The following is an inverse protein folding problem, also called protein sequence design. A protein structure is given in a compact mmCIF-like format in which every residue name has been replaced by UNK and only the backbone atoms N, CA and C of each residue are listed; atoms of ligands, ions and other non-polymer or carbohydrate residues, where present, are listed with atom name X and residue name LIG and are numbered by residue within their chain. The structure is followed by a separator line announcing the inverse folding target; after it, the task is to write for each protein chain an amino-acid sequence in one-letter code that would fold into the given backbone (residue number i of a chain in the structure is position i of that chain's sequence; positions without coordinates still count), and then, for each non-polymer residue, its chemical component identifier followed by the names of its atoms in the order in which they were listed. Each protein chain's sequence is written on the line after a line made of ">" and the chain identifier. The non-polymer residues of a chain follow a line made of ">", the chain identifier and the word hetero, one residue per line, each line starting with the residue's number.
data_IF_489443689126
#
_entry.id   IF_489443689126
#
_cell.length_a   1.000
_cell.length_b   1.000
_cell.length_c   1.000
_cell.angle_alpha   90.00
_cell.angle_beta   90.00
_cell.angle_gamma   90.00
#
_symmetry.space_group_name_H-M   'P 1'
#
loop_
_entity.id
_entity.type
_entity.pdbx_description
1 polymer ?
#
# COMPACT_ATOMS: atom_id res chain seq x y z
N UNK A 1 -19.05 -16.40 -29.89
CA UNK A 1 -19.69 -15.59 -29.06
C UNK A 1 -19.37 -15.18 -27.85
N UNK A 2 -18.98 -13.92 -27.32
CA UNK A 2 -18.50 -13.49 -26.30
C UNK A 2 -19.57 -13.28 -25.54
N UNK A 3 -19.70 -13.55 -24.45
CA UNK A 3 -20.80 -12.99 -23.27
C UNK A 3 -20.49 -11.69 -22.75
N UNK A 4 -21.38 -10.71 -23.41
CA UNK A 4 -21.02 -8.93 -22.88
C UNK A 4 -20.96 -9.36 -21.03
N UNK A 5 -19.97 -8.46 -20.88
CA UNK A 5 -19.46 -8.04 -19.71
C UNK A 5 -20.57 -7.80 -18.49
N UNK A 6 -20.58 -7.87 -17.26
CA UNK A 6 -22.04 -7.91 -16.55
C UNK A 6 -21.80 -6.10 -16.14
N UNK A 7 -22.31 -4.73 -16.79
CA UNK A 7 -22.31 -4.13 -16.48
C UNK A 7 -22.67 -3.52 -14.92
N UNK A 8 -22.19 -2.37 -14.32
CA UNK A 8 -21.85 -2.55 -12.68
C UNK A 8 -23.26 -2.28 -12.07
N UNK A 9 -23.76 -3.10 -11.70
CA UNK A 9 -25.55 -2.79 -10.79
C UNK A 9 -25.28 -1.54 -10.10
N UNK A 10 -26.02 -0.75 -11.04
CA UNK A 10 -26.25 0.99 -10.61
C UNK A 10 -26.84 1.04 -9.13
N UNK A 11 -26.22 1.30 -7.43
CA UNK A 11 -26.61 1.36 -6.35
C UNK A 11 -27.79 2.35 -7.14
N UNK A 12 -28.94 2.80 -6.61
CA UNK A 12 -29.70 4.22 -7.05
C UNK A 12 -29.66 4.82 -5.98
N UNK A 13 -28.78 5.08 -5.46
CA UNK A 13 -28.74 6.35 -4.53
C UNK A 13 -28.97 8.06 -5.26
N UNK A 14 -29.80 8.54 -5.15
CA UNK A 14 -29.99 10.00 -5.03
C UNK A 14 -29.01 10.90 -4.07
N UNK A 15 -28.30 11.45 -4.41
CA UNK A 15 -26.99 12.47 -3.79
C UNK A 15 -27.94 12.57 -2.56
N UNK A 16 -27.39 11.83 -1.31
CA UNK A 16 -28.68 12.03 0.27
C UNK A 16 -28.67 11.31 0.70
N UNK A 17 -29.32 10.31 -0.16
CA UNK A 17 -29.07 8.39 0.70
C UNK A 17 -28.63 7.44 0.63
N UNK A 18 -27.43 7.14 1.67
CA UNK A 18 -26.63 6.55 2.09
C UNK A 18 -27.08 5.00 2.04
N UNK A 19 -27.82 3.86 1.45
CA UNK A 19 -28.35 2.87 1.90
C UNK A 19 -27.84 1.88 2.88
N UNK A 20 -28.41 1.74 3.91
CA UNK A 20 -27.87 0.71 5.18
C UNK A 20 -26.58 -0.34 4.69
N UNK A 21 -26.72 -0.83 3.96
CA UNK A 21 -25.41 -2.01 3.37
C UNK A 21 -24.53 -0.73 2.82
N UNK A 22 -24.50 0.35 2.11
CA UNK A 22 -23.05 0.72 2.27
C UNK A 22 -22.57 2.09 3.35
N UNK A 23 -23.62 2.31 4.03
CA UNK A 23 -22.78 2.72 5.85
C UNK A 23 -22.06 2.19 6.42
N UNK A 24 -22.95 0.90 6.69
CA UNK A 24 -22.34 -0.15 7.51
C UNK A 24 -21.01 -0.70 6.82
N UNK A 25 -21.00 -1.01 5.52
CA UNK A 25 -19.61 -1.59 4.49
C UNK A 25 -18.51 0.23 4.79
N UNK A 26 -19.00 0.90 4.41
CA UNK A 26 -17.85 2.28 5.06
C UNK A 26 -17.19 1.99 6.37
N UNK A 27 -18.18 2.17 7.73
CA UNK A 27 -18.17 2.22 8.58
C UNK A 27 -16.98 0.63 8.77
N UNK A 28 -17.59 -0.63 8.80
CA UNK A 28 -16.55 -1.29 8.91
C UNK A 28 -15.44 -1.52 8.50
N UNK A 29 -15.19 -0.95 7.10
CA UNK A 29 -13.94 -0.37 6.42
C UNK A 29 -12.95 0.04 7.17
N UNK A 30 -13.78 1.47 7.48
CA UNK A 30 -12.76 2.41 8.37
C UNK A 30 -12.35 1.66 9.35
N UNK A 31 -13.06 1.11 10.48
CA UNK A 31 -12.91 0.75 11.71
C UNK A 31 -11.62 -0.88 11.71
N UNK A 32 -11.81 -1.43 10.80
CA UNK A 32 -11.24 -2.68 10.27
C UNK A 32 -9.52 -2.15 10.21
N UNK A 33 -9.97 -1.44 8.86
CA UNK A 33 -8.21 -0.88 8.96
C UNK A 33 -7.44 0.00 9.76
N UNK A 34 -8.08 0.86 10.71
CA UNK A 34 -7.62 1.39 11.80
C UNK A 34 -7.33 0.19 12.51
N UNK A 35 -7.79 -0.45 12.99
CA UNK A 35 -7.82 -1.66 13.73
C UNK A 35 -6.17 -2.85 13.35
N UNK A 36 -6.49 -3.08 12.26
CA UNK A 36 -5.25 -4.06 11.41
C UNK A 36 -3.97 -3.18 11.43
N UNK A 37 -3.85 -2.22 10.80
CA UNK A 37 -2.84 -1.37 10.87
C UNK A 37 -1.97 -1.04 12.05
N UNK A 38 -2.74 -0.48 13.42
CA UNK A 38 -2.19 -0.19 14.74
C UNK A 38 -1.71 -1.76 15.67
N UNK A 39 -1.94 -2.99 14.84
CA UNK A 39 -1.64 -3.85 15.59
C UNK A 39 -0.32 -4.55 14.66
N UNK A 40 -0.22 -4.78 13.65
CA UNK A 40 0.49 -5.03 12.72
C UNK A 40 1.95 -4.15 12.92
N UNK A 41 1.66 -2.59 13.13
CA UNK A 41 3.08 -1.87 13.68
C UNK A 41 3.31 -2.06 14.92
N UNK A 42 2.32 -2.18 15.87
CA UNK A 42 2.81 -2.46 17.19
C UNK A 42 3.56 -3.72 16.65
N UNK A 43 3.40 -4.87 16.34
CA UNK A 43 4.37 -6.03 16.10
C UNK A 43 5.24 -5.88 15.55
N UNK A 44 5.49 -5.26 14.68
CA UNK A 44 6.94 -5.08 13.89
C UNK A 44 7.75 -3.99 14.52
N UNK A 45 7.06 -3.14 15.48
CA UNK A 45 7.93 -2.08 15.96
C UNK A 45 8.81 -2.93 16.93
N UNK A 46 8.03 -3.79 18.20
CA UNK A 46 8.61 -5.03 18.75
C UNK A 46 9.29 -5.71 18.59
N UNK A 47 9.69 -5.71 17.18
CA UNK A 47 10.42 -6.75 16.65
C UNK A 47 11.79 -6.27 15.71
N UNK A 48 12.06 -4.36 16.08
CA UNK A 48 12.75 -3.66 14.82
C UNK A 48 12.47 -3.52 13.59
N UNK A 49 11.34 -4.38 13.27
CA UNK A 49 11.23 -4.53 11.71
C UNK A 49 10.83 -2.70 10.95
N UNK A 50 10.90 -2.74 9.65
CA UNK A 50 10.02 -1.55 8.99
C UNK A 50 8.99 -1.34 9.57
N UNK A 51 8.23 -0.12 9.65
CA UNK A 51 7.09 0.14 9.62
C UNK A 51 6.01 -0.66 8.25
N UNK A 52 5.27 -0.29 8.07
CA UNK A 52 4.17 -0.87 6.58
C UNK A 52 4.39 -0.06 5.53
N UNK A 53 4.25 1.36 6.22
CA UNK A 53 5.02 2.53 5.24
C UNK A 53 6.10 2.50 4.69
N UNK A 54 6.77 2.14 5.36
CA UNK A 54 8.65 2.18 5.39
C UNK A 54 8.62 0.87 4.30
N UNK A 55 7.96 -0.24 4.63
CA UNK A 55 7.96 -1.44 3.97
C UNK A 55 7.50 -1.30 2.22
N UNK A 56 6.49 -0.45 2.15
CA UNK A 56 5.74 -0.47 1.03
C UNK A 56 6.46 0.46 -0.01
N UNK A 57 7.00 1.56 0.57
CA UNK A 57 7.90 2.44 -0.02
C UNK A 57 9.44 1.77 -0.58
N UNK A 58 9.78 0.87 -0.11
CA UNK A 58 10.94 0.33 -0.19
C UNK A 58 10.57 -0.82 -1.27
N UNK A 59 9.35 -1.43 -1.11
CA UNK A 59 8.83 -2.49 -2.32
C UNK A 59 8.42 -1.50 -3.21
N UNK A 60 8.10 -0.82 -3.43
CA UNK A 60 7.21 -0.03 -4.48
C UNK A 60 8.85 0.48 -5.45
N UNK A 61 9.87 0.95 -4.78
CA UNK A 61 11.31 1.14 -5.49
C UNK A 61 11.72 -0.20 -5.75
N UNK A 62 11.57 -1.14 -5.71
CA UNK A 62 12.06 -2.75 -5.73
C UNK A 62 11.72 -3.31 -6.99
N UNK A 63 10.73 -2.75 -7.14
CA UNK A 63 9.74 -3.39 -8.62
C UNK A 63 9.95 -1.90 -9.51
N UNK A 64 10.30 -0.89 -9.28
CA UNK A 64 10.63 0.24 -10.42
C UNK A 64 11.91 0.07 -10.89
N UNK A 65 11.83 0.74 -12.16
CA UNK A 65 12.93 0.58 -13.45
C UNK A 65 13.77 0.93 -13.11
N UNK A 66 14.93 0.45 -12.67
CA UNK A 66 16.47 0.78 -12.16
C UNK A 66 16.01 1.23 -10.63
N UNK A 67 15.15 0.66 -10.06
CA UNK A 67 15.14 0.90 -8.19
C UNK A 67 14.63 2.48 -8.23
N UNK A 68 14.47 3.06 -8.71
CA UNK A 68 13.75 4.50 -8.89
C UNK A 68 12.67 5.10 -9.30
N UNK A 69 12.05 5.47 -8.65
CA UNK A 69 10.80 6.56 -8.55
C UNK A 69 11.08 7.79 -8.63
N UNK A 70 10.29 8.75 -9.34
CA UNK A 70 10.30 10.66 -9.00
C UNK A 70 9.54 10.76 -7.97
N UNK A 71 9.82 11.88 -7.19
CA UNK A 71 8.55 11.86 -5.88
C UNK A 71 7.66 12.41 -5.99
N UNK A 72 7.21 12.44 -7.05
CA UNK A 72 5.56 12.74 -7.47
C UNK A 72 5.15 11.11 -7.82
N UNK A 73 5.55 10.53 -8.64
CA UNK A 73 4.89 9.08 -8.26
C UNK A 73 4.54 8.34 -7.45
N UNK A 74 5.92 8.39 -6.50
CA UNK A 74 5.38 8.24 -4.96
C UNK A 74 4.55 9.01 -4.09
N UNK A 75 3.99 10.10 -4.40
CA UNK A 75 3.20 10.90 -3.89
C UNK A 75 1.46 10.45 -4.36
N UNK A 76 1.70 9.54 -5.82
CA UNK A 76 0.12 8.71 -6.94
C UNK A 76 0.23 7.48 -6.37
N UNK A 77 1.06 6.83 -5.86
CA UNK A 77 0.92 5.58 -5.33
C UNK A 77 1.11 5.62 -3.75
N UNK A 78 1.70 6.40 -3.04
CA UNK A 78 1.63 5.87 -1.82
C UNK A 78 0.77 6.33 -1.16
N UNK A 79 -0.06 5.47 0.62
CA UNK A 79 -0.87 6.00 0.97
C UNK A 79 -1.02 7.25 1.90
N UNK A 80 0.07 7.73 1.74
CA UNK A 80 0.49 9.12 2.86
C UNK A 80 0.31 9.84 2.29
N UNK A 81 -0.24 11.22 3.00
CA UNK A 81 0.09 12.47 2.84
C UNK A 81 1.34 13.00 2.45
N UNK A 82 1.18 13.67 1.50
CA UNK A 82 2.77 14.68 0.62
C UNK A 82 3.59 14.72 1.97
N UNK A 83 3.42 15.59 2.55
CA UNK A 83 4.31 16.17 3.88
C UNK A 83 4.57 14.58 5.19
N UNK A 84 4.00 13.57 4.87
CA UNK A 84 3.94 12.33 5.56
C UNK A 84 5.17 11.54 4.90
N UNK A 85 5.07 11.15 3.49
CA UNK A 85 5.84 10.40 2.16
C UNK A 85 6.99 11.49 2.54
N UNK A 86 7.28 12.56 1.91
CA UNK A 86 8.31 13.64 2.44
C UNK A 86 8.98 13.04 3.24
N UNK A 87 8.90 13.18 4.72
CA UNK A 87 9.31 13.26 6.11
C UNK A 87 9.77 11.08 6.13
N UNK A 88 9.02 10.32 5.56
CA UNK A 88 9.17 8.95 5.35
C UNK A 88 10.60 8.78 5.21
N UNK A 89 10.51 9.54 3.47
CA UNK A 89 12.28 9.43 2.48
C UNK A 89 12.79 10.16 3.48
N UNK A 90 12.71 10.83 3.65
CA UNK A 90 13.80 12.04 4.66
C UNK A 90 14.65 10.75 5.61
N UNK A 91 13.98 10.05 6.39
CA UNK A 91 14.16 9.01 7.54
C UNK A 91 14.14 7.56 6.93
N UNK A 92 14.41 7.03 5.73
CA UNK A 92 14.98 6.49 4.95
C UNK A 92 15.85 6.79 4.54
N UNK A 93 16.41 8.02 3.90
CA UNK A 93 17.98 8.63 3.85
C UNK A 93 18.48 8.45 4.53
N UNK A 94 18.18 8.87 5.52
CA UNK A 94 19.07 9.11 6.46
C UNK A 94 19.60 7.46 7.59
N UNK A 95 19.01 6.51 7.27
CA UNK A 95 19.24 4.94 7.40
C UNK A 95 20.12 4.64 6.33
N UNK A 96 20.08 5.36 5.09
CA UNK A 96 20.76 4.91 4.02
C UNK A 96 20.40 3.68 3.27
N UNK A 97 18.89 3.79 3.26
CA UNK A 97 18.09 2.67 2.83
C UNK A 97 17.30 2.99 1.35
N UNK A 98 17.27 4.19 1.30
CA UNK A 98 17.26 5.38 -0.17
C UNK A 98 18.14 6.34 -0.45
N UNK A 99 18.51 7.01 -1.40
CA UNK A 99 18.83 7.82 -1.74
C UNK A 99 18.51 9.09 -2.35
N UNK A 100 18.42 10.38 -2.63
CA UNK A 100 17.70 11.69 -3.32
C UNK A 100 18.66 11.39 -4.48
N UNK A 101 18.24 11.36 -5.64
CA UNK A 101 19.29 11.74 -6.90
C UNK A 101 18.32 12.95 -7.64
N UNK A 102 19.25 13.98 -8.16
CA UNK A 102 18.40 14.82 -9.25
C UNK A 102 18.10 14.71 -10.42
N UNK A 103 16.76 14.76 -10.75
CA UNK A 103 16.38 14.14 -12.15
C UNK A 103 17.36 14.48 -13.56
N UNK A 104 17.98 13.61 -14.15
CA UNK A 104 18.56 14.27 -15.27
C UNK A 104 17.96 15.42 -16.23
N UNK A 105 16.71 15.37 -16.56
CA UNK A 105 15.59 16.38 -17.36
C UNK A 105 14.79 17.22 -16.54
N UNK A 106 14.87 17.52 -15.16
CA UNK A 106 14.58 18.67 -14.47
C UNK A 106 14.81 18.62 -13.00
N UNK A 107 15.76 19.47 -13.16
CA UNK A 107 16.96 19.66 -11.67
C UNK A 107 15.89 20.41 -10.64
N UNK A 108 14.81 20.40 -10.85
CA UNK A 108 13.74 21.01 -9.38
C UNK A 108 12.68 19.73 -9.12
N UNK A 109 13.20 18.68 -9.62
CA UNK A 109 12.62 17.27 -9.50
C UNK A 109 13.83 16.43 -8.95
N UNK A 110 13.20 15.35 -7.76
CA UNK A 110 14.30 14.39 -7.05
C UNK A 110 13.18 13.06 -7.61
N UNK A 111 14.20 12.33 -7.70
CA UNK A 111 14.29 10.26 -7.85
C UNK A 111 14.35 9.88 -6.01
N UNK A 112 13.82 8.99 -5.58
CA UNK A 112 14.17 8.24 -4.68
C UNK A 112 14.98 6.81 -5.65
N UNK A 113 15.81 6.50 -5.19
CA UNK A 113 16.69 5.28 -5.98
C UNK A 113 16.98 4.60 -4.09
N UNK A 114 16.51 3.26 -4.06
CA UNK A 114 16.57 1.85 -3.57
C UNK A 114 18.05 1.62 -3.22
N UNK A 115 18.76 1.57 -2.26
CA UNK A 115 20.62 1.34 -1.88
C UNK A 115 20.53 -0.44 -1.77
N UNK A 116 21.81 -0.75 -2.17
CA UNK A 116 21.66 -2.29 -1.44
C UNK A 116 21.14 -2.26 0.17
N UNK A 117 21.98 -1.51 0.79
CA UNK A 117 21.01 -1.18 2.29
C UNK A 117 19.31 -1.37 2.43
N UNK A 118 18.67 -0.97 1.78
CA UNK A 118 17.27 -1.04 1.77
C UNK A 118 16.98 -2.07 1.44
N UNK A 119 16.85 -2.62 -0.18
CA UNK A 119 17.04 -3.69 -0.08
C UNK A 119 17.25 -5.18 0.83
N UNK A 120 18.51 -4.80 1.55
CA UNK A 120 18.15 -5.77 2.73
C UNK A 120 17.81 -5.46 3.64
N UNK A 121 17.06 -4.28 4.37
CA UNK A 121 16.66 -4.51 5.26
C UNK A 121 15.28 -4.23 4.99
N UNK A 122 14.03 -4.22 3.44
CA UNK A 122 13.00 -4.96 3.25
C UNK A 122 12.92 -6.40 2.80
N UNK A 123 14.11 -7.34 2.71
CA UNK A 123 13.98 -8.15 2.81
C UNK A 123 14.30 -8.93 3.81
N UNK A 124 14.38 -8.60 4.90
CA UNK A 124 14.89 -9.31 6.67
C UNK A 124 13.74 -8.83 7.17
N UNK A 125 12.88 -7.69 6.38
CA UNK A 125 11.44 -7.20 7.14
C UNK A 125 10.31 -7.90 6.89
N UNK A 126 10.32 -8.84 5.59
CA UNK A 126 9.27 -9.26 5.29
C UNK A 126 8.78 -10.47 5.91
N UNK A 127 10.23 -11.35 6.27
CA UNK A 127 9.62 -12.60 7.14
C UNK A 127 8.51 -12.13 8.02
N UNK A 128 8.44 -10.85 9.02
CA UNK A 128 7.99 -10.34 10.21
C UNK A 128 6.90 -9.48 9.80
N UNK A 129 6.71 -9.10 8.47
CA UNK A 129 5.78 -8.57 8.23
C UNK A 129 4.77 -9.38 8.01
N UNK A 130 4.93 -10.46 6.69
CA UNK A 130 3.95 -11.66 6.39
C UNK A 130 3.50 -12.13 7.57
N UNK A 131 4.10 -12.17 8.53
CA UNK A 131 3.39 -13.48 9.78
C UNK A 131 2.48 -12.46 10.60
N UNK A 132 3.10 -10.88 10.43
CA UNK A 132 2.23 -10.10 11.51
C UNK A 132 0.64 -9.73 10.64
N UNK A 133 0.94 -9.79 9.44
CA UNK A 133 -0.33 -9.92 8.59
C UNK A 133 -1.04 -11.01 9.08
N UNK A 134 -0.68 -12.19 8.28
CA UNK A 134 -1.11 -13.59 9.16
C UNK A 134 -1.85 -14.19 10.24
N UNK A 135 -1.74 -13.21 11.42
CA UNK A 135 -1.78 -13.27 12.46
C UNK A 135 -3.41 -12.26 12.89
N UNK A 136 -2.62 -10.95 12.41
CA UNK A 136 -3.57 -9.96 12.62
C UNK A 136 -4.47 -9.94 11.76
N UNK A 137 -4.50 -10.22 10.57
CA UNK A 137 -5.51 -10.32 9.70
C UNK A 137 -6.00 -11.57 9.09
N UNK A 138 -5.39 -12.08 8.14
CA UNK A 138 -5.04 -13.23 8.00
C UNK A 138 -6.04 -14.70 8.63
N UNK A 139 -5.78 -14.78 9.56
CA UNK A 139 -6.83 -15.54 10.78
C UNK A 139 -8.37 -15.47 10.68
N UNK A 140 -8.71 -14.19 10.12
CA UNK A 140 -10.62 -14.08 10.29
C UNK A 140 -11.21 -14.52 8.56
N UNK A 141 -10.44 -15.10 8.01
CA UNK A 141 -10.34 -15.13 6.78
C UNK A 141 -9.97 -16.61 6.23
N UNK A 142 -11.08 -17.31 5.37
CA UNK A 142 -10.39 -18.45 4.72
C UNK A 142 -10.16 -17.73 3.15
N UNK A 143 -9.53 -18.77 2.56
CA UNK A 143 -8.84 -18.43 1.25
C UNK A 143 -9.79 -17.77 0.09
N UNK A 144 -11.37 -18.58 0.06
CA UNK A 144 -12.59 -17.67 -0.67
C UNK A 144 -12.74 -16.31 -0.22
N UNK A 145 -13.01 -15.99 0.75
CA UNK A 145 -13.70 -14.72 1.26
C UNK A 145 -12.15 -14.10 1.52
N UNK A 146 -11.04 -14.02 2.03
CA UNK A 146 -9.69 -13.10 1.18
C UNK A 146 -9.76 -12.86 -0.15
N UNK A 147 -10.04 -13.47 -0.86
CA UNK A 147 -10.41 -13.51 -2.67
C UNK A 147 -11.53 -12.66 -2.54
N UNK A 148 -12.55 -12.80 -2.10
CA UNK A 148 -13.59 -11.74 -2.65
C UNK A 148 -13.66 -10.55 -1.85
N UNK A 149 -12.89 -10.47 -0.55
CA UNK A 149 -12.83 -8.70 -0.06
C UNK A 149 -11.98 -8.46 -0.51
N UNK A 150 -10.66 -9.20 -1.40
CA UNK A 150 -9.94 -8.28 -2.27
C UNK A 150 -10.38 -7.78 -3.36
N UNK A 151 -11.38 -8.39 -4.26
CA UNK A 151 -11.96 -8.05 -5.41
C UNK A 151 -13.13 -6.87 -5.10
N UNK A 152 -13.66 -6.79 -3.83
CA UNK A 152 -14.10 -5.88 -3.32
C UNK A 152 -13.63 -4.77 -3.08
N UNK A 153 -12.57 -4.90 -2.42
CA UNK A 153 -11.86 -3.05 -2.23
C UNK A 153 -10.96 -2.73 -3.20
N UNK A 154 -10.78 -3.63 -4.74
CA UNK A 154 -10.04 -3.38 -5.78
C UNK A 154 -10.90 -2.72 -6.73
N UNK A 155 -12.13 -2.37 -6.75
CA UNK A 155 -13.34 -2.64 -7.97
C UNK A 155 -13.03 -0.83 -7.73
N UNK A 156 -12.78 0.51 -6.91
CA UNK A 156 -12.62 1.41 -6.69
C UNK A 156 -11.44 2.06 -7.28
N UNK A 157 -9.90 1.14 -7.28
CA UNK A 157 -8.90 1.77 -7.64
C UNK A 157 -8.82 1.21 -9.36
N UNK A 158 -9.45 0.70 -9.66
CA UNK A 158 -9.40 0.21 -11.32
C UNK A 158 -8.96 -1.21 -11.32
N UNK A 159 -8.56 -1.51 -12.48
CA UNK A 159 -7.85 -3.20 -13.18
C UNK A 159 -6.90 -2.52 -13.59
N UNK A 160 -5.62 -2.09 -13.04
CA UNK A 160 -4.01 -1.76 -13.68
C UNK A 160 -3.36 -1.56 -12.45
N UNK A 161 -3.34 -2.14 -11.46
CA UNK A 161 -2.13 -1.91 -10.20
C UNK A 161 -2.00 -3.33 -9.54
N UNK A 162 -2.46 -4.44 -9.85
CA UNK A 162 -2.84 -5.60 -8.58
C UNK A 162 -1.94 -6.89 -9.52
N UNK A 163 -1.11 -6.96 -10.35
CA UNK A 163 -0.83 -7.98 -11.06
C UNK A 163 0.72 -7.94 -10.82
N UNK A 164 1.18 -7.00 -10.12
CA UNK A 164 2.41 -6.82 -9.82
C UNK A 164 2.93 -7.26 -8.40
N UNK A 165 2.64 -7.87 -7.77
CA UNK A 165 2.26 -8.11 -6.25
C UNK A 165 2.29 -9.46 -5.52
N UNK A 166 2.74 -10.41 -6.17
CA UNK A 166 3.20 -11.55 -5.24
C UNK A 166 4.93 -12.17 -5.78
#
# INVERSE_FOLDING_TARGET
>A
MKKPASEPKKCGATTGDLGEGAHRAWGALLRSHAHFVERIERKLSAQGALSPEAYDVLLMLSYAPNHRLRMGELYETATLSRSGLTRLVDRLEKEGWVKREVCPNDRRSFEAVLTASGEAARARSWPLYAQAIAREFGHFFDEKEAHTLADLLERPLGKGESEAQV
#
